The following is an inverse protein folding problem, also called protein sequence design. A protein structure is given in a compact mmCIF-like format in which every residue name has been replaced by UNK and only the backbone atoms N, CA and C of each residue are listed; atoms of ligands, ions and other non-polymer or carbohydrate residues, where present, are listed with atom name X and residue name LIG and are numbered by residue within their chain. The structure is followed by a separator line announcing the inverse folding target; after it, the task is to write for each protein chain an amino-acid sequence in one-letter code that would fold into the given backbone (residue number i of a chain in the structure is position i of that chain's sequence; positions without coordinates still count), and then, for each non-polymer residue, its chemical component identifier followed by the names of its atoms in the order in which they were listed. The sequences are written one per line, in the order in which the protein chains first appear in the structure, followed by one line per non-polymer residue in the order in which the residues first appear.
data_IF_226956858876
#
_entry.id   IF_226956858876
#
_cell.length_a   1.000
_cell.length_b   1.000
_cell.length_c   1.000
_cell.angle_alpha   90.00
_cell.angle_beta   90.00
_cell.angle_gamma   90.00
#
_symmetry.space_group_name_H-M   'P 1'
#
loop_
_entity.id
_entity.type
_entity.pdbx_description
1 polymer ?
#
# COMPACT_ATOMS: atom_id res chain seq x y z
N UNK A 1 -1.56 -16.07 23.10
CA UNK A 1 -2.17 -14.95 22.36
C UNK A 1 -1.47 -14.72 20.69
N UNK A 2 -1.92 -14.75 19.54
CA UNK A 2 -1.42 -14.21 18.41
C UNK A 2 -1.31 -12.92 18.92
N UNK A 3 0.23 -12.52 18.44
CA UNK A 3 0.54 -10.84 18.55
C UNK A 3 0.88 -10.71 16.91
N UNK A 4 0.21 -10.54 16.05
CA UNK A 4 0.55 -9.95 14.46
C UNK A 4 1.28 -8.39 14.95
N UNK A 5 2.48 -8.41 14.24
CA UNK A 5 3.09 -7.21 13.62
C UNK A 5 3.63 -6.62 12.58
N UNK A 6 3.86 -6.12 11.72
CA UNK A 6 4.44 -5.17 10.75
C UNK A 6 5.63 -5.39 10.86
N UNK A 7 6.20 -5.93 10.20
CA UNK A 7 7.92 -6.05 10.11
C UNK A 7 8.11 -4.49 8.70
N UNK A 8 9.86 -3.99 9.34
CA UNK A 8 9.96 -2.40 8.67
C UNK A 8 9.98 -3.39 7.27
N UNK A 9 10.49 -2.25 6.71
CA UNK A 9 10.20 -2.64 5.10
C UNK A 9 11.94 -2.66 4.86
N UNK A 10 12.71 -2.77 5.36
CA UNK A 10 14.01 -3.23 5.36
C UNK A 10 14.62 -5.12 5.81
N UNK A 11 13.39 -5.75 5.78
CA UNK A 11 13.16 -6.73 6.88
C UNK A 11 13.22 -7.77 5.21
N UNK A 12 13.47 -9.03 5.60
CA UNK A 12 13.48 -10.27 4.56
C UNK A 12 12.38 -10.01 3.83
N UNK A 13 12.33 -10.26 2.24
CA UNK A 13 11.04 -10.43 1.89
C UNK A 13 10.93 -11.19 0.66
N UNK A 14 9.55 -11.77 0.36
CA UNK A 14 8.84 -12.83 -0.52
C UNK A 14 8.64 -12.44 -1.81
N UNK A 15 8.31 -11.16 -1.78
CA UNK A 15 7.95 -10.91 -3.29
C UNK A 15 7.53 -9.40 -2.84
N UNK A 16 8.02 -7.79 -3.85
CA UNK A 16 6.73 -7.26 -3.99
C UNK A 16 6.08 -6.99 -5.05
N UNK A 17 4.95 -6.12 -4.15
CA UNK A 17 3.44 -6.16 -5.34
C UNK A 17 3.27 -4.81 -5.81
N UNK A 18 3.00 -4.57 -7.05
CA UNK A 18 2.69 -3.29 -7.72
C UNK A 18 1.65 -3.57 -8.85
N UNK A 19 0.56 -2.29 -8.88
CA UNK A 19 0.01 -1.88 -9.95
C UNK A 19 0.57 -1.67 -11.22
N UNK A 20 -0.31 -1.79 -12.62
CA UNK A 20 0.31 -1.24 -13.33
C UNK A 20 -0.52 0.47 -13.95
N UNK A 21 0.21 1.39 -14.45
CA UNK A 21 -0.54 2.34 -14.77
C UNK A 21 -1.45 2.43 -15.71
N UNK A 22 -2.50 2.67 -15.28
CA UNK A 22 -3.49 2.80 -16.62
C UNK A 22 -4.74 3.78 -16.61
N UNK A 23 -4.51 4.71 -15.82
CA UNK A 23 -5.71 5.80 -15.43
C UNK A 23 -5.52 6.78 -16.17
N UNK A 24 -5.75 7.37 -17.64
CA UNK A 24 -5.46 8.31 -18.30
C UNK A 24 -5.81 9.35 -17.94
N UNK A 25 -6.81 9.37 -16.66
CA UNK A 25 -7.16 10.68 -15.69
C UNK A 25 -6.12 10.83 -14.68
N UNK A 26 -5.23 10.25 -14.12
CA UNK A 26 -3.64 10.41 -13.24
C UNK A 26 -2.93 10.63 -14.20
N UNK A 27 -2.91 10.17 -15.58
CA UNK A 27 -1.56 10.24 -15.99
C UNK A 27 -2.13 11.27 -17.91
N UNK A 28 -2.35 12.52 -17.15
CA UNK A 28 -3.12 13.10 -18.32
C UNK A 28 -1.99 13.53 -19.70
N UNK A 29 -1.85 12.42 -20.91
CA UNK A 29 -0.94 13.19 -22.04
C UNK A 29 0.35 12.65 -21.30
N UNK A 30 0.50 11.57 -20.84
CA UNK A 30 2.04 11.10 -19.98
C UNK A 30 1.83 9.94 -19.67
N UNK A 31 0.63 8.87 -19.87
CA UNK A 31 0.44 7.60 -19.70
C UNK A 31 1.48 6.49 -20.27
N UNK A 32 1.77 6.89 -21.45
CA UNK A 32 3.21 5.89 -22.20
C UNK A 32 4.12 6.25 -20.92
N UNK A 33 4.43 7.08 -20.69
CA UNK A 33 5.77 7.46 -20.48
C UNK A 33 5.93 6.82 -18.51
N UNK A 34 4.61 6.63 -18.05
CA UNK A 34 4.45 6.38 -16.42
C UNK A 34 4.53 5.35 -16.87
N UNK A 35 4.25 4.28 -17.95
CA UNK A 35 3.99 3.08 -17.97
C UNK A 35 5.42 2.32 -18.30
N UNK A 36 6.36 3.34 -19.02
CA UNK A 36 7.54 2.82 -19.19
C UNK A 36 8.42 3.14 -17.58
N UNK A 37 8.45 4.52 -16.81
CA UNK A 37 9.65 4.35 -15.97
C UNK A 37 8.96 3.22 -14.84
N UNK A 38 7.34 2.67 -14.82
CA UNK A 38 7.05 1.49 -14.03
C UNK A 38 7.81 0.37 -14.96
N UNK A 39 7.73 0.27 -15.98
CA UNK A 39 8.41 -1.19 -15.84
C UNK A 39 9.90 -1.32 -15.60
N UNK A 40 11.00 -0.27 -15.77
CA UNK A 40 11.44 0.35 -15.45
C UNK A 40 11.97 -0.20 -13.93
N UNK A 41 11.21 0.62 -12.94
CA UNK A 41 10.93 0.38 -11.30
C UNK A 41 11.16 -1.56 -10.85
N UNK A 42 10.00 -2.09 -11.93
CA UNK A 42 9.32 -3.70 -11.57
C UNK A 42 10.83 -4.31 -12.27
N UNK A 43 11.71 -3.93 -13.57
CA UNK A 43 12.31 -4.02 -13.76
C UNK A 43 13.49 -4.44 -12.86
N UNK A 44 13.86 -2.94 -11.91
CA UNK A 44 14.99 -2.30 -11.38
C UNK A 44 14.95 -3.85 -9.92
N UNK A 45 13.46 -3.77 -9.09
CA UNK A 45 12.95 -4.44 -8.52
C UNK A 45 13.32 -6.16 -8.55
N UNK A 46 12.89 -6.44 -9.57
CA UNK A 46 12.91 -8.47 -10.12
C UNK A 46 14.24 -8.88 -10.09
N UNK A 47 15.51 -8.15 -10.47
CA UNK A 47 16.71 -8.73 -9.75
C UNK A 47 16.97 -8.85 -8.68
N UNK A 48 16.57 -8.76 -7.58
CA UNK A 48 16.60 -8.99 -5.72
C UNK A 48 15.62 -10.00 -5.78
N UNK A 49 14.08 -9.58 -6.00
CA UNK A 49 12.98 -10.64 -5.86
C UNK A 49 12.12 -10.84 -6.90
N UNK A 50 10.64 -11.88 -6.79
CA UNK A 50 9.59 -11.68 -7.40
C UNK A 50 9.01 -10.53 -7.02
N UNK A 51 8.64 -10.17 -8.58
CA UNK A 51 7.43 -8.92 -8.50
C UNK A 51 6.12 -9.56 -9.41
N UNK A 52 5.45 -9.18 -8.58
CA UNK A 52 3.64 -9.45 -8.68
C UNK A 52 3.15 -7.91 -8.96
N UNK A 53 2.55 -8.14 -10.72
CA UNK A 53 2.08 -6.75 -11.11
C UNK A 53 0.41 -7.11 -11.22
N UNK A 54 -0.34 -6.22 -10.93
CA UNK A 54 -1.91 -6.07 -10.98
C UNK A 54 -1.75 -5.59 -12.48
N UNK A 55 -2.44 -6.63 -13.48
CA UNK A 55 -2.40 -6.11 -14.77
C UNK A 55 -3.65 -5.32 -15.58
N UNK A 56 -4.56 -5.17 -14.36
CA UNK A 56 -6.01 -4.53 -14.58
C UNK A 56 -6.69 -5.19 -15.41
N UNK A 57 -7.42 -5.49 -16.53
CA UNK A 57 -7.95 -6.41 -17.44
C UNK A 57 -8.25 -5.46 -19.04
N UNK A 58 -8.23 -6.38 -19.52
CA UNK A 58 -8.26 -6.14 -21.21
C UNK A 58 -7.03 -5.74 -22.05
N UNK A 59 -6.86 -4.63 -22.45
CA UNK A 59 -6.00 -3.80 -22.98
C UNK A 59 -4.89 -3.45 -21.97
N UNK A 60 -5.37 -3.22 -21.34
CA UNK A 60 -4.04 -2.94 -19.94
C UNK A 60 -3.46 -4.49 -19.35
N UNK A 61 -4.17 -5.51 -19.19
CA UNK A 61 -3.43 -6.65 -19.21
C UNK A 61 -2.19 -7.25 -19.98
N UNK A 62 -3.08 -6.83 -21.55
CA UNK A 62 -2.12 -7.02 -22.57
C UNK A 62 -0.54 -6.11 -23.09
N UNK A 63 -1.15 -4.81 -22.28
CA UNK A 63 0.29 -3.85 -22.60
C UNK A 63 1.21 -3.74 -21.88
N UNK A 64 0.54 -4.28 -20.19
CA UNK A 64 1.53 -4.57 -19.28
C UNK A 64 2.04 -6.00 -19.52
N UNK A 65 1.61 -7.07 -20.22
CA UNK A 65 1.82 -8.60 -20.18
C UNK A 65 3.50 -8.67 -21.44
N UNK A 66 2.88 -7.19 -22.39
CA UNK A 66 3.96 -7.08 -23.77
C UNK A 66 5.17 -6.57 -22.86
N UNK A 67 4.89 -5.67 -22.11
CA UNK A 67 5.97 -4.71 -21.16
C UNK A 67 6.47 -5.76 -20.75
N UNK A 68 6.38 -6.53 -19.65
CA UNK A 68 6.94 -7.01 -18.39
C UNK A 68 6.94 -8.41 -18.51
N UNK A 69 6.49 -9.20 -19.63
CA UNK A 69 6.58 -10.69 -20.06
C UNK A 69 7.85 -11.24 -19.99
N UNK A 70 8.74 -10.58 -20.57
CA UNK A 70 9.75 -11.20 -21.05
C UNK A 70 11.10 -11.18 -20.15
N UNK A 71 9.90 -10.42 -18.60
CA UNK A 71 11.08 -10.66 -17.36
C UNK A 71 10.87 -11.79 -16.44
N UNK A 72 11.91 -12.44 -16.22
CA UNK A 72 11.63 -13.50 -15.89
C UNK A 72 11.38 -14.31 -14.38
N UNK A 73 11.48 -12.95 -13.72
CA UNK A 73 10.87 -12.45 -12.22
C UNK A 73 9.77 -11.63 -12.09
N UNK A 74 8.88 -11.77 -13.09
CA UNK A 74 7.84 -10.63 -12.98
C UNK A 74 6.60 -11.24 -13.30
N UNK A 75 5.15 -11.55 -12.70
CA UNK A 75 4.25 -12.11 -12.62
C UNK A 75 2.94 -11.11 -12.55
N UNK A 76 2.32 -10.92 -14.16
CA UNK A 76 1.35 -10.39 -13.85
C UNK A 76 0.15 -11.26 -13.80
N UNK A 77 -0.76 -10.60 -12.89
CA UNK A 77 -2.28 -11.15 -12.35
C UNK A 77 -3.32 -9.98 -13.14
N UNK A 78 -4.13 -10.80 -13.68
CA UNK A 78 -5.22 -10.13 -13.69
C UNK A 78 -6.29 -9.43 -12.96
N UNK A 79 -5.75 -8.77 -12.00
CA UNK A 79 -7.27 -8.39 -11.26
C UNK A 79 -7.24 -6.39 -11.93
N UNK A 80 -8.56 -6.38 -12.12
CA UNK A 80 -8.93 -4.72 -12.46
C UNK A 80 -8.24 -3.90 -11.20
N UNK A 81 -8.07 -2.80 -11.67
CA UNK A 81 -7.48 -1.48 -10.68
C UNK A 81 -8.07 -0.07 -11.05
N UNK A 82 -8.66 0.59 -10.53
CA UNK A 82 -8.64 2.20 -10.67
C UNK A 82 -7.74 2.70 -11.09
N UNK A 83 -6.46 2.50 -10.17
CA UNK A 83 -4.88 3.30 -10.29
C UNK A 83 -3.89 2.64 -9.95
N UNK A 84 -2.60 2.68 -10.08
CA UNK A 84 -1.51 2.00 -9.70
C UNK A 84 -0.84 2.49 -8.10
N UNK A 85 -1.73 2.88 -7.41
CA UNK A 85 -1.10 3.10 -5.91
C UNK A 85 -1.23 1.75 -4.92
N UNK A 86 -0.28 0.76 -5.39
CA UNK A 86 -0.73 -0.52 -4.27
C UNK A 86 0.09 -0.09 -3.03
N UNK A 87 0.88 0.76 -2.88
CA UNK A 87 1.43 0.73 -1.30
C UNK A 87 -0.16 1.62 -0.37
N UNK A 88 -1.20 1.81 -1.02
CA UNK A 88 -2.03 2.69 -0.16
C UNK A 88 -3.09 1.94 -0.48
N UNK A 89 -3.87 1.07 -1.57
CA UNK A 89 -5.00 0.09 -1.00
C UNK A 89 -4.36 -1.36 -1.20
N UNK A 90 -2.99 -1.35 -1.27
CA UNK A 90 -2.25 -2.90 -0.87
C UNK A 90 -2.55 -3.32 0.47
N UNK A 91 -2.93 -4.77 1.04
CA UNK A 91 -2.71 -5.70 2.09
C UNK A 91 -1.04 -4.83 2.50
N UNK A 92 -1.49 -4.24 4.00
CA UNK A 92 -0.30 -4.16 4.98
C UNK A 92 -0.18 -5.35 6.03
N UNK A 93 1.42 -6.41 5.41
CA UNK A 93 1.25 -7.36 5.75
C UNK A 93 2.29 -7.71 7.02
N UNK A 94 1.47 -8.28 7.99
CA UNK A 94 1.73 -8.37 9.49
C UNK A 94 1.96 -10.17 9.52
N UNK A 95 3.10 -10.43 10.78
CA UNK A 95 3.83 -11.44 10.57
C UNK A 95 3.59 -12.02 12.46
N UNK A 96 2.91 -12.93 12.31
CA UNK A 96 3.17 -13.78 14.16
C UNK A 96 4.28 -14.45 14.26
N UNK A 97 5.55 -14.01 14.31
CA UNK A 97 6.78 -15.09 14.74
C UNK A 97 6.52 -16.39 15.87
N UNK A 98 5.99 -16.31 16.57
CA UNK A 98 5.65 -16.92 17.32
C UNK A 98 4.90 -18.27 16.96
N UNK A 99 3.94 -18.01 15.79
CA UNK A 99 2.78 -18.42 15.29
C UNK A 99 3.63 -19.23 13.88
N UNK A 100 4.72 -18.52 13.49
CA UNK A 100 5.35 -18.97 12.03
C UNK A 100 4.13 -18.18 11.06
N UNK A 101 3.40 -17.54 11.69
CA UNK A 101 2.18 -17.52 10.49
C UNK A 101 2.20 -15.33 10.10
N UNK A 102 1.92 -15.72 8.19
CA UNK A 102 1.55 -14.15 8.32
C UNK A 102 0.05 -14.19 8.02
N UNK A 103 -0.05 -12.99 7.98
CA UNK A 103 -1.62 -11.96 7.55
C UNK A 103 -1.58 -10.93 6.92
N UNK A 104 -2.54 -10.38 6.06
CA UNK A 104 -2.77 -8.59 5.82
C UNK A 104 -3.99 -7.88 6.69
N UNK A 105 -3.35 -7.20 6.55
CA UNK A 105 -4.32 -5.99 7.15
C UNK A 105 -4.98 -5.25 5.95
N UNK A 106 -6.02 -5.17 5.76
CA UNK A 106 -6.96 -4.94 4.69
C UNK A 106 -7.55 -3.68 5.45
N UNK A 107 -6.90 -2.21 5.04
CA UNK A 107 -7.78 -1.22 5.10
C UNK A 107 -8.62 -0.97 4.48
N UNK A 108 -9.95 0.23 4.84
CA UNK A 108 -10.88 1.11 3.86
C UNK A 108 -10.01 1.67 3.46
N UNK A 109 -9.98 1.49 1.86
CA UNK A 109 -9.54 2.55 0.89
C UNK A 109 -10.50 3.18 0.25
N UNK A 110 -10.60 4.79 -0.03
CA UNK A 110 -11.36 5.59 -0.33
C UNK A 110 -10.93 6.81 -1.37
N UNK A 111 -9.78 6.51 -2.07
CA UNK A 111 -9.33 7.32 -2.73
C UNK A 111 -8.69 8.83 -2.07
N UNK A 112 -8.00 8.71 -0.96
CA UNK A 112 -7.41 9.55 -0.08
C UNK A 112 -8.61 10.82 -0.12
N UNK A 113 -9.69 10.49 1.03
CA UNK A 113 -10.69 11.06 1.11
C UNK A 113 -11.98 11.46 0.13
N UNK A 114 -12.03 10.42 -1.00
CA UNK A 114 -12.93 10.65 -1.84
C UNK A 114 -12.69 11.46 -3.19
N UNK A 115 -11.23 11.78 -3.51
CA UNK A 115 -10.67 12.75 -4.40
C UNK A 115 -10.72 12.16 -5.92
N UNK A 116 -10.59 11.16 -6.31
CA UNK A 116 -10.69 9.88 -7.08
C UNK A 116 -11.12 9.15 -7.40
N UNK A 117 -12.65 9.49 -7.44
CA UNK A 117 -13.56 8.13 -7.70
C UNK A 117 -13.50 8.10 -9.06
N UNK A 118 -14.37 6.30 -9.61
CA UNK A 118 -14.36 5.68 -8.92
C UNK A 118 -13.00 4.93 -8.53
N UNK A 119 -12.87 4.22 -7.37
CA UNK A 119 -12.02 3.10 -6.67
C UNK A 119 -12.40 2.13 -5.90
N UNK A 120 -13.68 1.77 -6.63
CA UNK A 120 -14.28 0.07 -6.79
C UNK A 120 -13.56 -1.18 -6.85
N UNK A 121 -12.63 -0.93 -7.53
CA UNK A 121 -11.91 -2.06 -8.20
C UNK A 121 -10.13 -1.79 -7.09
N UNK A 122 -10.13 -0.95 -6.67
CA UNK A 122 -8.64 -0.54 -6.32
C UNK A 122 -8.93 -1.41 -4.34
N UNK A 123 -10.47 -0.83 -4.05
CA UNK A 123 -10.66 -1.51 -2.23
C UNK A 123 -11.19 -3.06 -2.11
N UNK A 124 -11.21 -3.50 -3.73
CA UNK A 124 -11.08 -5.26 -3.51
C UNK A 124 -9.80 -5.88 -3.83
N UNK A 125 -8.69 -5.12 -4.07
CA UNK A 125 -7.35 -5.79 -3.94
C UNK A 125 -6.53 -6.70 -3.22
N UNK A 126 -6.88 -5.65 -2.14
CA UNK A 126 -6.16 -6.70 -0.88
C UNK A 126 -6.90 -7.79 -0.40
N UNK A 127 -8.34 -7.60 -0.15
CA UNK A 127 -8.63 -9.21 -0.34
C UNK A 127 -8.77 -10.02 -1.08
N UNK A 128 -8.07 -9.66 -2.64
CA UNK A 128 -7.99 -10.49 -3.46
C UNK A 128 -6.55 -11.17 -4.05
N UNK A 129 -5.73 -10.24 -3.24
CA UNK A 129 -4.39 -10.56 -2.95
C UNK A 129 -4.20 -11.50 -2.09
N UNK A 130 -4.76 -11.68 -0.51
CA UNK A 130 -4.78 -12.24 0.12
C UNK A 130 -5.27 -13.33 0.15
N UNK A 131 -6.34 -13.35 -0.29
CA UNK A 131 -6.87 -14.99 -0.98
C UNK A 131 -6.13 -15.71 -1.80
N UNK A 132 -5.23 -14.89 -3.08
CA UNK A 132 -4.71 -15.45 -3.90
C UNK A 132 -3.29 -16.47 -3.48
N UNK A 133 -2.98 -16.00 -2.31
CA UNK A 133 -1.94 -16.84 -1.34
C UNK A 133 -2.39 -17.14 -0.37
N UNK A 134 -3.73 -17.56 -0.36
CA UNK A 134 -4.34 -18.36 0.94
C UNK A 134 -3.59 -17.66 2.58
N UNK A 135 -4.02 -16.49 2.69
CA UNK A 135 -3.64 -15.60 4.10
C UNK A 135 -4.59 -15.27 4.28
N UNK A 136 -4.34 -15.08 6.28
CA UNK A 136 -5.53 -14.31 6.91
C UNK A 136 -5.75 -13.21 6.55
N UNK A 137 -6.80 -12.68 5.62
CA UNK A 137 -7.37 -11.42 5.93
C UNK A 137 -7.68 -10.61 7.63
N UNK A 138 -7.63 -9.91 7.46
CA UNK A 138 -7.70 -8.78 8.75
C UNK A 138 -8.05 -7.93 8.45
N UNK A 139 -9.12 -7.31 8.18
CA UNK A 139 -10.44 -6.52 7.70
C UNK A 139 -10.16 -5.34 9.23
N UNK A 140 -9.25 -3.86 9.28
CA UNK A 140 -9.58 -2.83 9.71
C UNK A 140 -10.98 -2.19 9.39
N UNK A 141 -11.55 -1.70 10.47
CA UNK A 141 -12.27 -0.86 11.05
C UNK A 141 -11.71 0.43 11.03
N UNK A 142 -11.27 0.74 9.99
CA UNK A 142 -10.74 2.34 9.87
C UNK A 142 -10.05 2.30 8.39
N UNK A 143 -10.51 3.72 7.76
CA UNK A 143 -9.74 4.58 6.48
C UNK A 143 -8.46 4.91 7.07
N UNK A 144 -7.34 3.98 5.84
CA UNK A 144 -5.95 4.20 6.37
C UNK A 144 -5.28 3.98 4.71
N UNK A 145 -4.20 4.44 4.24
CA UNK A 145 -2.69 3.87 3.51
C UNK A 145 -2.22 3.19 3.96
N UNK A 146 -1.42 2.43 3.25
CA UNK A 146 0.01 1.88 3.53
C UNK A 146 1.11 2.94 3.69
N UNK A 147 0.84 4.14 2.80
CA UNK A 147 2.32 4.95 2.02
C UNK A 147 1.86 6.56 3.32
N UNK A 148 0.84 6.09 4.28
CA UNK A 148 0.49 7.15 5.93
C UNK A 148 0.87 6.63 7.09
N UNK A 149 1.74 5.05 6.99
CA UNK A 149 2.10 4.27 7.89
C UNK A 149 3.75 4.10 7.67
N UNK A 150 4.28 4.37 8.72
CA UNK A 150 5.80 3.84 8.62
C UNK A 150 6.24 3.12 9.98
N UNK A 151 6.98 2.33 10.12
CA UNK A 151 7.22 1.31 11.25
C UNK A 151 9.50 0.71 11.43
N UNK A 152 9.55 0.86 12.27
CA UNK A 152 10.84 0.96 12.27
C UNK A 152 11.18 -0.68 13.02
N UNK A 153 10.21 -1.51 13.48
CA UNK A 153 10.32 -3.38 13.46
C UNK A 153 10.89 -3.40 14.56
N UNK A 154 10.68 -2.62 15.96
CA UNK A 154 10.64 -2.52 17.59
C UNK A 154 9.49 -2.43 18.03
N UNK A 155 8.65 -1.72 16.99
CA UNK A 155 7.23 -1.22 17.39
C UNK A 155 6.61 -0.13 17.91
N UNK A 156 7.85 0.79 16.95
CA UNK A 156 7.68 2.46 16.61
C UNK A 156 6.85 2.96 15.49
N UNK A 157 5.58 3.13 15.11
CA UNK A 157 5.20 3.70 13.81
C UNK A 157 5.00 5.14 14.20
N UNK A 158 5.40 5.55 12.77
CA UNK A 158 4.99 6.97 12.57
C UNK A 158 4.01 7.32 11.83
N UNK A 159 3.54 8.46 11.64
CA UNK A 159 2.03 8.98 10.67
C UNK A 159 2.41 10.47 10.92
N UNK A 160 1.54 10.47 9.95
CA UNK A 160 1.46 12.45 9.97
C UNK A 160 -0.23 12.63 10.57
N UNK A 161 -0.31 13.91 11.40
CA UNK A 161 -1.71 14.18 11.82
C UNK A 161 -2.36 14.56 11.05
N UNK A 162 -2.06 15.24 9.62
CA UNK A 162 -2.78 15.98 8.93
C UNK A 162 -3.24 14.94 7.77
N UNK A 163 -2.73 13.76 7.64
CA UNK A 163 -3.00 12.44 7.27
C UNK A 163 -4.47 11.67 7.62
N UNK A 164 -3.80 11.48 9.00
CA UNK A 164 -4.17 10.52 9.89
C UNK A 164 -5.76 10.63 10.50
N UNK A 165 -5.78 12.32 10.53
CA UNK A 165 -6.84 13.06 11.61
C UNK A 165 -7.34 13.50 10.37
N UNK A 166 -7.47 13.68 9.10
CA UNK A 166 -7.99 14.04 7.91
C UNK A 166 -9.78 13.45 8.14
N UNK A 167 -10.76 14.61 8.22
CA UNK A 167 -12.20 14.14 8.70
C UNK A 167 -13.10 13.72 7.34
N UNK A 168 -12.20 13.32 6.47
CA UNK A 168 -12.52 13.12 4.75
C UNK A 168 -11.99 11.19 5.06
N UNK A 169 -11.48 11.15 5.95
CA UNK A 169 -10.82 9.53 6.40
C UNK A 169 -11.82 8.51 7.33
N UNK A 170 -11.75 9.10 8.50
CA UNK A 170 -12.35 8.75 9.74
C UNK A 170 -13.00 10.20 10.71
N UNK A 171 -14.46 10.20 10.08
CA UNK A 171 -15.07 11.33 10.69
C UNK A 171 -16.04 11.52 12.00
N UNK A 172 -16.25 9.94 12.28
CA UNK A 172 -16.54 9.76 13.23
C UNK A 172 -15.19 9.01 14.34
N UNK A 173 -14.23 9.34 14.28
CA UNK A 173 -13.12 8.61 14.82
C UNK A 173 -12.73 10.02 16.24
N UNK A 174 -12.61 9.56 17.12
CA UNK A 174 -11.28 10.37 17.32
C UNK A 174 -9.66 10.40 17.26
N UNK A 175 -8.88 11.37 17.41
CA UNK A 175 -7.30 11.03 17.45
C UNK A 175 -6.91 9.80 18.68
N UNK A 176 -7.36 9.61 19.59
CA UNK A 176 -6.79 8.39 20.04
C UNK A 176 -7.84 7.11 19.93
N UNK A 177 -9.01 7.03 19.36
CA UNK A 177 -9.04 5.78 18.68
C UNK A 177 -8.38 5.91 17.44
N UNK A 178 -8.51 6.63 16.74
CA UNK A 178 -7.44 6.19 15.46
C UNK A 178 -6.22 5.57 15.70
N UNK A 179 -5.49 6.19 16.31
CA UNK A 179 -4.07 5.89 17.16
C UNK A 179 -4.06 4.10 18.00
N UNK A 180 -5.57 4.10 18.36
CA UNK A 180 -5.47 2.33 18.61
C UNK A 180 -5.75 1.68 17.61
N UNK A 181 -6.60 2.04 16.84
CA UNK A 181 -6.84 0.99 15.96
C UNK A 181 -5.85 1.13 14.73
N UNK A 182 -4.79 1.80 14.50
CA UNK A 182 -3.51 1.64 13.86
C UNK A 182 -2.50 0.32 14.99
N UNK A 183 -2.03 0.88 15.85
CA UNK A 183 -1.52 -0.05 17.08
C UNK A 183 -1.47 -1.02 16.92
N UNK A 184 -3.24 -1.60 16.83
CA UNK A 184 -3.87 -2.83 17.03
C UNK A 184 -3.74 -3.55 15.64
N UNK A 185 -3.78 -2.64 14.81
CA UNK A 185 -3.51 -3.24 13.56
C UNK A 185 -2.51 -3.93 12.87
N UNK A 186 -1.22 -3.24 13.69
CA UNK A 186 -0.17 -3.83 12.85
C UNK A 186 1.15 -3.81 14.29
N UNK A 187 0.48 -3.99 15.25
CA UNK A 187 1.16 -4.52 16.57
C UNK A 187 2.38 -3.26 16.74
N UNK A 188 1.87 -2.11 16.80
CA UNK A 188 2.78 -1.45 17.39
C UNK A 188 2.26 -1.03 18.39
N UNK A 189 3.61 -0.76 19.38
CA UNK A 189 3.37 0.31 21.21
C UNK A 189 3.82 1.21 21.40
N UNK A 190 3.73 2.22 20.33
CA UNK A 190 4.52 3.62 20.11
C UNK A 190 4.08 4.24 18.46
N UNK A 191 3.21 5.64 19.06
CA UNK A 191 3.28 6.17 17.67
C UNK A 191 4.43 7.81 17.54
N UNK A 192 4.99 8.09 16.73
CA UNK A 192 5.17 8.94 16.42
C UNK A 192 4.56 9.82 15.12
N UNK A 193 4.14 11.05 15.94
CA UNK A 193 2.84 12.09 15.14
C UNK A 193 3.89 13.06 14.71
N UNK A 194 4.16 13.03 13.33
CA UNK A 194 4.55 14.06 13.20
C UNK A 194 3.88 15.26 12.56
N UNK A 195 3.99 16.38 12.65
CA UNK A 195 3.35 17.88 12.80
C UNK A 195 3.84 18.77 11.43
N UNK A 196 2.69 19.47 10.62
CA UNK A 196 3.53 20.06 9.69
C UNK A 196 2.59 19.55 8.57
N UNK A 197 2.12 21.17 7.20
CA UNK A 197 1.67 21.07 6.10
C UNK A 197 2.13 19.48 5.34
N UNK A 198 1.07 19.17 4.25
CA UNK A 198 1.50 18.47 3.55
C UNK A 198 2.82 19.31 2.77
N UNK A 199 3.32 18.54 1.24
CA UNK A 199 4.32 18.89 1.09
C UNK A 199 3.61 19.71 -0.32
N UNK A 200 3.98 20.73 -0.76
CA UNK A 200 3.17 21.34 -2.13
C UNK A 200 3.32 20.25 -3.48
N UNK A 201 2.27 19.87 -3.44
CA UNK A 201 1.69 19.47 -4.56
C UNK A 201 1.20 17.87 -4.36
N UNK A 202 1.27 17.65 -2.90
CA UNK A 202 0.95 15.60 -2.47
C UNK A 202 -0.97 15.94 -2.21
N UNK A 203 -1.22 15.21 -3.23
CA UNK A 203 -2.70 15.17 -2.75
C UNK A 203 -3.21 13.99 -1.97
N UNK A 204 -2.37 13.54 -0.95
CA UNK A 204 -2.65 12.79 0.14
C UNK A 204 -2.63 13.41 1.30
N UNK A 205 -2.83 14.28 1.44
CA UNK A 205 -2.78 15.35 3.42
C UNK A 205 -1.82 14.88 4.22
N UNK A 206 -0.92 14.79 3.09
CA UNK A 206 0.61 14.33 4.26
C UNK A 206 1.06 13.23 4.15
N UNK A 207 0.85 11.97 3.53
CA UNK A 207 1.56 10.69 3.99
C UNK A 207 2.74 11.16 4.35
N UNK A 208 3.40 10.18 5.17
CA UNK A 208 4.80 10.17 5.81
C UNK A 208 5.64 9.84 5.21
N UNK A 209 5.40 8.57 4.02
CA UNK A 209 6.17 7.88 3.08
C UNK A 209 7.03 9.27 1.88
N UNK A 210 6.92 10.54 2.06
CA UNK A 210 7.14 11.68 1.37
C UNK A 210 7.93 12.49 2.10
N UNK A 211 7.80 12.20 3.69
CA UNK A 211 8.60 13.20 4.41
C UNK A 211 9.73 12.59 5.57
N UNK A 212 9.98 11.52 5.91
CA UNK A 212 10.28 10.62 6.72
C UNK A 212 10.32 9.27 6.52
N UNK A 213 11.22 8.30 6.66
CA UNK A 213 11.15 6.93 7.10
C UNK A 213 12.46 6.48 7.44
N UNK A 214 12.25 5.16 8.40
CA UNK A 214 13.01 4.97 9.18
C UNK A 214 13.95 3.59 8.24
N UNK A 215 15.15 4.02 8.73
CA UNK A 215 16.45 3.20 7.84
C UNK A 215 17.33 2.17 9.15
N UNK A 216 17.59 1.03 8.43
CA UNK A 216 18.38 0.37 9.46
C UNK A 216 19.48 0.64 9.40
N UNK A 217 20.04 0.54 11.25
CA UNK A 217 20.71 1.08 11.57
C UNK A 217 22.27 0.52 11.86
#
# INVERSE_FOLDING_TARGET
MTQFRMPPEWAPHAATWASWPRNVETWPHNLAEARREFASLVAAISEDEPVYVLAGAGDDAETANRTLGSLANVHTIEFATNDAWMRDYGPTFVVDDAAGQVAGVDWRYNAWGGKYPPFDDDVLNAARILQRLGLERREADLCLEGGAIEIDGDGIAMCTKTCAFDPHRNPNLTPAEIERRICEAIGATAMLWLTGDALLGDDTDGHIDQLARFTPT
#
